data_IF_442537798483
#
_entry.id   IF_442537798483
#
_cell.length_a   1.000
_cell.length_b   1.000
_cell.length_c   1.000
_cell.angle_alpha   90.00
_cell.angle_beta   90.00
_cell.angle_gamma   90.00
#
_symmetry.space_group_name_H-M   'P 1'
#
loop_
_entity.id
_entity.type
_entity.pdbx_description
1 polymer ?
#
# COMPACT_ATOMS: atom_id res chain seq x y z
N UNK A 1 -6.60 -6.40 -11.23
CA UNK A 1 -7.54 -6.15 -10.20
C UNK A 1 -6.88 -5.81 -9.19
N UNK A 2 -6.97 -3.84 -8.18
CA UNK A 2 -6.86 -3.69 -7.62
C UNK A 2 -7.29 -4.36 -5.87
N UNK A 3 -6.49 -5.23 -5.62
CA UNK A 3 -6.51 -5.36 -4.62
C UNK A 3 -6.26 -4.74 -3.23
N UNK A 4 -7.07 -4.89 -2.14
CA UNK A 4 -7.00 -3.57 -0.47
C UNK A 4 -5.75 -3.94 0.13
N UNK A 5 -4.53 -4.87 -0.44
CA UNK A 5 -3.27 -5.01 0.32
C UNK A 5 -2.83 -6.66 -0.28
N UNK A 6 -2.24 -6.86 -1.46
CA UNK A 6 -1.46 -7.55 -2.34
C UNK A 6 0.07 -7.21 -2.28
N UNK A 7 1.06 -7.91 -1.47
CA UNK A 7 1.85 -7.99 -1.25
C UNK A 7 2.79 -8.89 -2.42
N UNK A 8 3.72 -9.00 -2.92
CA UNK A 8 4.50 -9.78 -3.68
C UNK A 8 4.26 -11.22 -4.07
N UNK A 9 4.46 -11.84 -5.17
CA UNK A 9 4.06 -13.28 -5.40
C UNK A 9 4.62 -14.21 -4.28
N UNK A 10 6.18 -14.03 -4.10
CA UNK A 10 6.90 -14.93 -3.50
C UNK A 10 6.43 -14.69 -1.85
N UNK A 11 6.12 -13.70 -1.32
CA UNK A 11 5.12 -13.42 0.02
C UNK A 11 3.80 -13.89 -0.08
N UNK A 12 3.19 -13.77 -1.05
CA UNK A 12 1.87 -14.45 -0.97
C UNK A 12 1.92 -16.28 -0.68
N UNK A 13 2.79 -17.16 -1.80
CA UNK A 13 3.26 -18.14 -1.83
C UNK A 13 4.03 -18.88 -0.27
N UNK A 14 4.41 -17.54 0.27
CA UNK A 14 5.13 -17.97 1.40
C UNK A 14 3.54 -18.15 3.29
N UNK A 15 2.92 -17.07 2.55
CA UNK A 15 1.54 -17.52 3.67
C UNK A 15 1.24 -18.33 3.48
N UNK A 16 0.42 -18.58 1.93
CA UNK A 16 -0.16 -20.07 1.81
C UNK A 16 0.56 -21.39 2.60
N UNK A 17 1.90 -21.50 2.72
CA UNK A 17 3.00 -22.56 3.03
C UNK A 17 2.88 -22.39 4.70
N UNK A 18 3.00 -21.37 5.00
CA UNK A 18 2.72 -21.40 6.71
C UNK A 18 1.48 -21.45 7.07
N UNK A 19 -0.05 -21.16 6.24
CA UNK A 19 -1.25 -21.54 6.72
C UNK A 19 -1.86 -22.87 6.24
N UNK A 20 -0.93 -23.67 5.39
CA UNK A 20 -1.08 -25.23 5.00
C UNK A 20 0.10 -25.85 6.56
N UNK A 21 0.96 -25.56 7.00
CA UNK A 21 1.93 -25.78 7.90
C UNK A 21 1.27 -25.25 9.87
N UNK A 22 -0.21 -25.41 9.60
CA UNK A 22 -1.01 -25.00 10.75
C UNK A 22 -0.51 -23.52 10.99
N UNK A 23 -0.20 -22.65 10.47
CA UNK A 23 0.17 -21.09 11.03
C UNK A 23 1.74 -21.33 12.00
N UNK A 24 2.71 -22.69 11.42
CA UNK A 24 4.08 -23.08 11.87
C UNK A 24 4.98 -21.66 10.77
N UNK A 25 5.65 -20.93 11.04
CA UNK A 25 6.63 -19.87 10.50
C UNK A 25 8.07 -20.87 10.27
N UNK A 26 8.11 -20.70 9.34
CA UNK A 26 9.50 -20.99 7.99
C UNK A 26 10.39 -21.41 9.25
N UNK A 27 11.79 -21.91 9.02
CA UNK A 27 12.64 -22.15 9.41
C UNK A 27 13.70 -21.00 9.10
N UNK A 28 13.53 -20.46 7.85
CA UNK A 28 14.47 -19.96 7.19
C UNK A 28 13.35 -18.06 7.02
N UNK A 29 14.40 -17.22 6.54
CA UNK A 29 13.26 -16.09 6.17
C UNK A 29 14.31 -15.34 4.90
N UNK A 30 14.49 -14.92 4.04
CA UNK A 30 14.83 -14.06 3.37
C UNK A 30 14.57 -12.64 2.52
N UNK A 31 14.68 -11.67 3.13
CA UNK A 31 14.21 -10.42 2.20
C UNK A 31 14.92 -9.90 0.92
N UNK A 32 14.49 -9.83 0.20
CA UNK A 32 14.69 -9.51 -1.62
C UNK A 32 15.07 -7.98 -1.27
N UNK A 33 16.67 -8.21 -1.96
CA UNK A 33 17.62 -7.31 -1.99
C UNK A 33 17.04 -6.32 -3.72
N UNK A 34 17.74 -5.09 -3.90
CA UNK A 34 17.40 -4.15 -4.81
C UNK A 34 17.63 -5.23 -6.42
N UNK A 35 18.68 -6.02 -6.13
CA UNK A 35 19.47 -6.66 -7.44
C UNK A 35 18.66 -8.20 -7.43
N UNK A 36 18.47 -8.69 -6.83
CA UNK A 36 17.35 -9.49 -6.67
C UNK A 36 16.33 -9.54 -7.44
N UNK A 37 15.61 -8.14 -7.20
CA UNK A 37 14.27 -8.10 -7.87
C UNK A 37 14.33 -7.71 -9.47
N UNK A 38 13.65 -8.39 -10.48
CA UNK A 38 14.16 -8.13 -11.99
C UNK A 38 13.28 -6.81 -12.43
N UNK A 39 11.57 -6.82 -11.69
CA UNK A 39 10.92 -6.12 -11.97
C UNK A 39 9.98 -5.75 -11.09
N UNK A 40 9.24 -4.57 -11.20
CA UNK A 40 7.91 -4.30 -10.07
C UNK A 40 7.69 -3.12 -9.87
N UNK A 41 6.67 -2.90 -9.11
CA UNK A 41 6.38 -1.69 -8.28
C UNK A 41 5.67 -1.90 -7.16
N UNK A 42 5.72 -1.04 -5.79
CA UNK A 42 5.14 -0.74 -5.36
C UNK A 42 3.69 -0.11 -5.19
N UNK A 43 3.02 -0.41 -5.65
CA UNK A 43 1.53 0.47 -5.66
C UNK A 43 0.90 0.99 -4.54
N UNK A 44 1.62 1.61 -3.18
CA UNK A 44 0.78 2.25 -2.32
C UNK A 44 0.28 3.54 -2.09
N UNK A 45 -1.02 3.43 -1.34
CA UNK A 45 -1.96 4.36 -1.44
C UNK A 45 -3.08 4.38 -0.56
N UNK A 46 -4.02 5.36 -0.36
CA UNK A 46 -5.53 5.07 0.10
C UNK A 46 -6.50 5.05 -0.92
N UNK A 47 -7.32 4.32 -0.84
CA UNK A 47 -8.68 4.30 -1.39
C UNK A 47 -9.71 4.75 -0.50
N UNK A 48 -9.89 5.83 -0.94
CA UNK A 48 -11.58 6.30 0.10
C UNK A 48 -12.61 6.19 -0.98
N UNK A 49 -13.69 5.79 -0.74
CA UNK A 49 -14.99 5.43 -1.10
C UNK A 49 -16.20 5.65 -0.26
N UNK A 50 -17.37 5.48 -1.12
CA UNK A 50 -18.25 6.25 -0.67
C UNK A 50 -19.01 7.32 -1.02
N UNK A 51 -18.23 7.96 -1.89
CA UNK A 51 -18.49 9.50 -2.29
C UNK A 51 -19.01 9.27 -3.58
N UNK A 52 -20.26 10.81 -3.78
CA UNK A 52 -20.71 10.69 -5.08
C UNK A 52 -19.86 10.04 -6.42
N UNK A 53 -18.82 10.05 -5.89
CA UNK A 53 -17.77 9.92 -7.16
C UNK A 53 -17.23 8.61 -6.97
N UNK A 54 -18.42 7.34 -6.62
CA UNK A 54 -17.74 5.94 -5.92
C UNK A 54 -16.48 5.86 -5.62
N UNK A 55 -15.25 5.56 -5.98
CA UNK A 55 -14.36 5.11 -5.44
C UNK A 55 -13.30 6.19 -5.70
N UNK A 56 -12.05 6.88 -5.37
CA UNK A 56 -11.09 7.56 -5.26
C UNK A 56 -9.46 6.97 -4.92
N UNK A 57 -8.53 6.46 -5.91
CA UNK A 57 -7.43 5.94 -5.09
C UNK A 57 -6.40 6.94 -5.46
N UNK A 58 -5.42 7.22 -4.24
CA UNK A 58 -4.39 8.50 -4.54
C UNK A 58 -3.05 7.49 -3.87
N UNK A 59 -2.21 7.81 -4.61
CA UNK A 59 -0.90 7.00 -4.14
C UNK A 59 0.27 6.84 -4.44
N UNK A 60 1.47 6.00 -4.78
CA UNK A 60 2.76 6.26 -5.23
C UNK A 60 3.15 4.68 -6.19
N UNK A 61 3.39 5.00 -7.33
CA UNK A 61 3.22 3.82 -8.38
C UNK A 61 4.96 3.15 -8.38
N UNK A 62 5.97 3.81 -6.87
CA UNK A 62 7.04 3.17 -7.00
C UNK A 62 7.72 2.35 -7.77
N UNK A 63 8.57 2.08 -8.71
CA UNK A 63 9.42 0.94 -9.90
C UNK A 63 10.59 0.96 -8.92
N UNK A 64 10.96 -0.62 -8.92
CA UNK A 64 12.20 -0.74 -8.81
C UNK A 64 13.81 -0.19 -9.37
N UNK A 65 13.40 -0.07 -11.04
CA UNK A 65 14.11 1.04 -11.70
C UNK A 65 13.99 2.31 -11.27
N UNK A 66 13.30 2.58 -10.97
CA UNK A 66 13.69 4.46 -10.57
C UNK A 66 14.39 4.42 -8.83
N UNK A 67 13.88 3.55 -8.20
CA UNK A 67 14.62 3.67 -7.06
C UNK A 67 15.94 3.03 -7.09
N UNK A 68 16.59 2.52 -7.65
CA UNK A 68 17.95 2.08 -8.13
C UNK A 68 18.12 3.54 -8.49
N UNK A 69 17.84 4.13 -9.33
CA UNK A 69 18.28 5.34 -10.01
C UNK A 69 18.59 6.46 -8.40
N UNK A 70 17.64 6.53 -7.61
CA UNK A 70 17.38 8.00 -6.81
C UNK A 70 17.94 7.43 -5.43
N UNK A 71 17.84 6.31 -5.10
CA UNK A 71 18.62 5.78 -3.68
C UNK A 71 19.59 4.56 -3.02
N UNK A 72 20.94 4.00 -3.56
CA UNK A 72 21.01 2.87 -3.02
C UNK A 72 20.47 1.60 -1.96
N UNK A 73 21.13 0.54 -2.11
CA UNK A 73 20.46 -0.10 -1.30
C UNK A 73 19.21 -0.64 -0.53
N UNK A 74 18.13 0.00 -1.12
CA UNK A 74 17.05 -0.53 -1.07
C UNK A 74 15.89 -0.78 -2.23
N UNK A 75 15.18 -1.41 -2.18
CA UNK A 75 13.62 -1.91 -2.67
C UNK A 75 12.97 -0.83 -3.31
N UNK A 76 11.60 -1.13 -3.70
CA UNK A 76 10.82 0.17 -3.58
C UNK A 76 9.76 0.35 -2.68
N UNK A 77 9.40 -0.71 -1.76
CA UNK A 77 9.02 -1.21 -0.67
C UNK A 77 9.99 -0.13 0.79
N UNK A 78 11.29 -0.71 0.63
CA UNK A 78 12.09 0.56 1.82
C UNK A 78 12.25 2.20 1.45
N UNK A 79 12.45 2.23 -0.10
CA UNK A 79 12.29 3.52 -0.71
C UNK A 79 11.17 4.59 0.33
N UNK A 80 9.93 3.90 -0.03
CA UNK A 80 8.62 4.78 0.37
C UNK A 80 9.11 4.53 1.69
N UNK A 81 9.05 3.67 2.83
CA UNK A 81 9.29 3.79 4.21
C UNK A 81 10.68 5.45 4.60
N UNK A 82 11.40 4.76 3.86
CA UNK A 82 13.06 5.46 4.55
C UNK A 82 12.70 7.21 3.95
N UNK A 83 12.26 7.19 2.67
CA UNK A 83 12.31 8.64 2.75
C UNK A 83 10.38 9.20 3.52
N UNK A 84 10.11 8.46 3.57
CA UNK A 84 8.84 8.80 4.68
C UNK A 84 9.58 8.92 6.48
N UNK A 85 10.30 8.55 6.75
CA UNK A 85 11.42 8.98 7.93
C UNK A 85 11.88 9.97 7.73
N UNK A 86 13.07 10.18 6.23
CA UNK A 86 13.44 11.34 6.42
C UNK A 86 12.38 12.53 6.41
N UNK A 87 11.11 12.35 6.14
CA UNK A 87 10.10 13.74 5.78
C UNK A 87 10.16 14.02 7.39
N UNK A 88 10.17 12.87 8.00
CA UNK A 88 9.61 13.21 9.67
C UNK A 88 10.02 13.91 9.79
N UNK A 89 12.17 13.10 9.95
CA UNK A 89 12.98 13.46 11.09
C UNK A 89 13.24 15.48 10.50
N UNK A 90 12.85 16.01 8.75
CA UNK A 90 12.91 17.38 8.64
C UNK A 90 12.19 18.09 9.35
N UNK A 91 10.32 17.44 9.52
CA UNK A 91 9.47 18.11 10.47
C UNK A 91 9.72 18.02 11.47
N UNK A 92 10.72 17.03 12.58
CA UNK A 92 10.82 17.09 13.85
C UNK A 92 11.68 18.05 13.83
N UNK A 93 12.69 18.37 13.36
CA UNK A 93 14.12 19.64 12.96
C UNK A 93 13.17 20.96 12.79
N UNK A 94 12.17 20.93 12.16
CA UNK A 94 11.58 22.20 11.78
C UNK A 94 10.30 22.69 13.32
N UNK A 95 9.89 21.58 13.77
CA UNK A 95 9.17 21.78 15.21
C UNK A 95 9.49 21.29 15.93
N UNK A 96 10.62 21.36 17.00
CA UNK A 96 11.44 20.66 17.90
C UNK A 96 10.86 20.61 19.31
N UNK A 97 9.47 21.21 19.00
CA UNK A 97 8.98 21.51 20.46
C UNK A 97 7.34 21.26 20.54
N UNK A 98 6.52 20.33 19.59
CA UNK A 98 5.56 19.72 19.11
C UNK A 98 5.11 18.33 20.09
N UNK A 99 6.13 18.08 20.84
CA UNK A 99 5.72 16.58 21.91
C UNK A 99 6.01 15.76 21.24
N UNK A 100 5.13 14.38 21.85
CA UNK A 100 4.71 13.31 21.01
C UNK A 100 3.56 13.45 19.72
N UNK A 101 4.30 13.18 18.63
CA UNK A 101 2.83 13.56 17.79
C UNK A 101 2.80 11.78 16.79
N UNK A 102 1.46 11.54 16.31
CA UNK A 102 1.27 11.03 15.33
C UNK A 102 1.71 11.51 13.62
N UNK A 103 1.31 10.75 12.96
CA UNK A 103 1.76 11.50 11.46
C UNK A 103 0.45 12.10 10.59
N UNK A 104 -0.77 11.43 11.61
CA UNK A 104 -1.76 12.64 10.73
C UNK A 104 -1.69 14.26 11.67
N UNK A 105 -0.94 14.12 12.42
CA UNK A 105 -0.94 15.87 12.90
C UNK A 105 0.52 16.69 12.47
N UNK A 106 1.44 15.72 11.92
CA UNK A 106 1.85 16.76 11.09
C UNK A 106 1.63 17.29 9.71
N UNK A 107 2.43 18.21 9.49
CA UNK A 107 1.84 19.03 7.99
C UNK A 107 2.27 18.19 7.13
N UNK A 108 1.22 17.64 6.32
CA UNK A 108 1.23 16.34 5.31
C UNK A 108 1.97 17.31 3.80
N UNK A 109 1.54 18.37 3.87
CA UNK A 109 2.07 19.48 2.50
C UNK A 109 3.43 19.65 2.84
N UNK A 110 4.15 19.87 3.97
CA UNK A 110 5.56 19.92 4.07
C UNK A 110 5.97 18.06 4.03
N UNK A 111 5.75 17.34 4.42
CA UNK A 111 6.22 15.54 4.75
C UNK A 111 6.40 15.79 3.35
N UNK A 112 5.21 15.88 2.33
CA UNK A 112 5.24 15.55 1.13
C UNK A 112 6.31 16.30 0.29
N UNK A 113 6.35 17.57 0.27
CA UNK A 113 7.49 18.28 -0.67
C UNK A 113 8.76 17.64 -0.04
N UNK A 114 9.23 16.90 1.24
CA UNK A 114 10.45 16.41 0.93
C UNK A 114 10.18 14.86 0.75
N UNK A 115 9.44 14.18 0.57
CA UNK A 115 9.15 12.85 0.27
C UNK A 115 9.03 12.54 -1.53
N UNK A 116 8.32 13.60 -1.93
CA UNK A 116 7.98 13.24 -3.21
C UNK A 116 9.01 12.90 -3.96
N UNK A 117 10.42 13.38 -3.85
CA UNK A 117 11.15 12.91 -4.97
C UNK A 117 11.61 11.55 -4.95
N UNK A 118 11.34 10.50 -4.15
CA UNK A 118 11.27 9.63 -4.02
C UNK A 118 9.97 8.40 -3.84
N UNK A 119 8.53 9.38 -4.39
CA UNK A 119 7.87 8.47 -4.38
C UNK A 119 7.45 7.76 -6.12
N UNK A 120 8.51 8.33 -6.94
CA UNK A 120 8.25 8.27 -8.48
C UNK A 120 6.40 8.77 -8.97
N UNK A 121 5.74 8.45 -9.58
CA UNK A 121 4.50 8.77 -10.07
C UNK A 121 3.72 8.62 -8.93
N UNK A 122 3.30 9.82 -7.75
CA UNK A 122 2.10 10.13 -7.33
C UNK A 122 0.77 10.12 -8.10
N UNK A 123 -0.09 9.18 -8.14
CA UNK A 123 -1.28 9.51 -9.13
C UNK A 123 -2.65 9.51 -8.46
N UNK A 124 -3.67 10.00 -8.55
CA UNK A 124 -5.06 10.02 -8.42
C UNK A 124 -6.47 9.29 -9.21
N UNK A 125 -6.59 8.88 -9.13
CA UNK A 125 -7.41 7.70 -10.19
C UNK A 125 -9.09 7.47 -9.25
N UNK A 126 -9.56 8.04 -10.51
CA UNK A 126 -11.23 7.23 -10.19
C UNK A 126 -11.91 6.11 -10.63
N UNK A 127 -13.01 5.37 -9.84
CA UNK A 127 -12.64 4.32 -10.16
C UNK A 127 -14.51 3.62 -10.33
N UNK A 128 -15.63 3.17 -11.07
CA UNK A 128 -16.58 2.59 -10.84
C UNK A 128 -16.77 0.95 -10.11
N UNK A 129 -15.59 0.95 -9.62
CA UNK A 129 -15.29 -0.35 -9.02
C UNK A 129 -16.02 -0.49 -8.14
N UNK A 130 -16.89 -1.43 -7.51
CA UNK A 130 -17.77 -1.73 -6.04
C UNK A 130 -17.02 -2.97 -5.82
N UNK A 131 -16.74 -3.60 -4.17
CA UNK A 131 -17.33 -5.07 -3.75
C UNK A 131 -17.93 -6.04 -4.22
N UNK A 132 -19.38 -5.57 -5.11
CA UNK A 132 -20.00 -6.05 -5.62
C UNK A 132 -20.06 -6.54 -6.98
N UNK A 133 -19.03 -6.00 -7.85
CA UNK A 133 -18.62 -6.00 -9.05
C UNK A 133 -18.44 -7.69 -9.19
N UNK A 134 -19.33 -7.86 -10.14
CA UNK A 134 -19.24 -9.66 -10.38
C UNK A 134 -19.58 -10.67 -9.98
N UNK A 135 -20.31 -10.03 -8.47
CA UNK A 135 -20.47 -11.34 -7.41
C UNK A 135 -21.68 -11.97 -7.35
N UNK A 136 -21.96 -13.07 -6.59
CA UNK A 136 -23.50 -14.20 -7.03
C UNK A 136 -23.66 -14.45 -7.57
N UNK A 137 -22.79 -14.91 -8.64
CA UNK A 137 -22.99 -15.73 -10.25
C UNK A 137 -23.33 -17.26 -9.56
N UNK A 138 -22.12 -17.76 -9.64
CA UNK A 138 -22.25 -19.26 -9.35
C UNK A 138 -22.85 -19.66 -8.33
N UNK A 139 -22.42 -19.21 -7.21
CA UNK A 139 -22.59 -19.35 -5.72
C UNK A 139 -23.46 -18.66 -5.17
N UNK A 140 -24.56 -18.38 -4.14
CA UNK A 140 -25.12 -17.55 -3.75
C UNK A 140 -24.29 -16.56 -2.47
N UNK A 141 -24.15 -15.21 -2.08
CA UNK A 141 -23.57 -14.74 -1.34
C UNK A 141 -24.56 -14.11 -0.35
N UNK A 142 -24.28 -14.05 0.42
CA UNK A 142 -24.43 -12.96 1.62
C UNK A 142 -24.43 -11.08 1.37
N UNK A 143 -25.22 -11.18 0.14
CA UNK A 143 -25.12 -9.62 0.16
C UNK A 143 -25.66 -8.50 0.97
N UNK A 144 -25.27 -7.37 0.82
CA UNK A 144 -26.05 -5.86 1.04
C UNK A 144 -25.43 -5.11 -0.72
N UNK A 145 -26.67 -5.28 -1.13
CA UNK A 145 -27.00 -4.33 -2.42
C UNK A 145 -27.05 -3.07 -2.10
N UNK A 146 -28.13 -2.62 -1.33
CA UNK A 146 -28.12 -0.91 -1.06
C UNK A 146 -26.89 -0.30 -0.91
N UNK A 147 -26.08 -1.08 -0.14
CA UNK A 147 -24.85 -0.07 0.36
C UNK A 147 -23.84 -1.00 -0.40
N UNK A 148 -23.29 -0.58 -1.28
CA UNK A 148 -21.92 -1.57 -1.98
C UNK A 148 -20.30 -1.60 -0.86
N UNK A 149 -20.20 -0.40 -0.34
CA UNK A 149 -19.09 -0.52 0.37
C UNK A 149 -19.30 -0.83 2.04
N UNK A 150 -20.55 -1.71 1.81
CA UNK A 150 -20.53 -2.44 3.42
C UNK A 150 -19.03 -3.33 4.03
N UNK A 151 -19.02 -3.22 4.91
CA UNK A 151 -17.54 -4.21 5.23
C UNK A 151 -18.08 -5.90 5.24
N UNK A 152 -19.65 -5.93 4.96
CA UNK A 152 -20.21 -7.25 4.50
C UNK A 152 -19.58 -7.57 3.30
N UNK A 153 -20.03 -7.01 2.08
CA UNK A 153 -19.42 -7.32 0.78
C UNK A 153 -17.69 -7.05 0.70
N UNK A 154 -17.08 -6.33 1.78
CA UNK A 154 -15.61 -5.99 1.34
C UNK A 154 -15.00 -8.04 1.96
N UNK A 155 -15.38 -8.06 2.63
CA UNK A 155 -14.40 -9.31 3.51
C UNK A 155 -15.14 -10.81 3.09
N UNK A 156 -14.12 -11.11 2.71
CA UNK A 156 -14.20 -12.68 2.23
C UNK A 156 -14.31 -13.85 3.23
N UNK A 157 -15.75 -14.69 3.02
CA UNK A 157 -16.62 -15.40 3.87
C UNK A 157 -16.71 -16.69 3.48
#
# INVERSE_FOLDING_TARGET
>A
MREPCHVDDAAVLSLDEMAGAQWRAQEESHILEEDEIVDGIDELGVLLYGHAKNAYWYGSQLSIEETRRVAPYQNATGMQVSSAVLAGMVWALENPRAGIVEADELDFQRCLEVQRPYLGPVVGEYTDWTPLKDRGVLFAEDLDTDSPWQFKNVIVR
#
